data_IF_703697912979
#
_entry.id   IF_703697912979
#
_cell.length_a   1.000
_cell.length_b   1.000
_cell.length_c   1.000
_cell.angle_alpha   90.00
_cell.angle_beta   90.00
_cell.angle_gamma   90.00
#
_symmetry.space_group_name_H-M   'P 1'
#
loop_
_entity.id
_entity.type
_entity.pdbx_description
1 polymer ?
#
# COMPACT_ATOMS: atom_id res chain seq x y z
N UNK A 1 -31.19 10.01 5.22
CA UNK A 1 -30.41 10.70 5.79
C UNK A 1 -30.88 12.32 5.53
N UNK A 2 -30.97 12.73 6.90
CA UNK A 2 -31.69 14.30 7.06
C UNK A 2 -30.39 15.28 7.03
N UNK A 3 -30.09 15.87 5.34
CA UNK A 3 -28.85 16.67 5.29
C UNK A 3 -29.11 17.69 5.84
N UNK A 4 -28.66 18.65 7.16
CA UNK A 4 -29.02 19.93 7.83
C UNK A 4 -28.02 21.16 7.02
N UNK A 5 -28.84 22.10 6.53
CA UNK A 5 -27.46 23.09 5.93
C UNK A 5 -27.80 23.86 6.94
N UNK A 6 -26.83 24.35 6.82
CA UNK A 6 -26.10 26.05 8.23
C UNK A 6 -25.69 27.19 7.51
N UNK A 7 -26.04 28.26 7.93
CA UNK A 7 -25.11 29.49 7.76
C UNK A 7 -23.89 29.51 7.93
N UNK A 8 -23.05 29.73 6.78
CA UNK A 8 -21.79 29.48 7.70
C UNK A 8 -20.74 27.65 7.09
N UNK A 9 -21.50 26.66 6.73
CA UNK A 9 -21.38 25.39 6.75
C UNK A 9 -20.66 25.49 4.94
N UNK A 10 -19.73 24.99 5.06
CA UNK A 10 -18.43 24.40 3.75
C UNK A 10 -18.91 23.13 3.16
N UNK A 11 -19.22 22.93 1.58
CA UNK A 11 -19.43 22.22 0.58
C UNK A 11 -18.50 21.94 -0.45
N UNK A 12 -18.66 21.31 -1.29
CA UNK A 12 -17.61 20.92 -2.64
C UNK A 12 -18.90 21.03 -3.56
N UNK A 13 -18.64 21.48 -4.44
CA UNK A 13 -19.34 21.60 -5.85
C UNK A 13 -18.64 20.91 -6.72
N UNK A 14 -19.41 19.99 -8.28
CA UNK A 14 -19.17 18.73 -9.07
C UNK A 14 -17.77 19.51 -9.56
N UNK A 15 -17.02 19.93 -9.13
CA UNK A 15 -16.23 20.56 -10.13
C UNK A 15 -14.33 20.26 -8.84
N UNK A 16 -15.30 20.30 -7.67
CA UNK A 16 -13.96 20.21 -6.78
C UNK A 16 -13.75 21.96 -6.10
N UNK A 17 -14.44 22.53 -6.16
CA UNK A 17 -14.71 24.00 -5.53
C UNK A 17 -14.98 24.25 -4.02
N UNK A 18 -14.54 24.49 -3.51
CA UNK A 18 -15.15 24.98 -2.05
C UNK A 18 -16.41 25.70 -1.98
N UNK A 19 -17.18 25.54 -1.60
CA UNK A 19 -18.33 26.59 -1.55
C UNK A 19 -18.93 26.80 -0.08
N UNK A 20 -18.97 27.89 0.26
CA UNK A 20 -19.72 28.60 1.71
C UNK A 20 -20.89 29.04 1.52
N UNK A 21 -22.09 28.50 2.43
CA UNK A 21 -22.97 28.61 2.65
C UNK A 21 -22.77 30.70 3.29
N UNK A 22 -23.64 31.02 2.62
CA UNK A 22 -23.83 32.73 3.62
C UNK A 22 -25.10 32.50 4.60
N UNK A 23 -26.04 32.65 3.64
CA UNK A 23 -27.15 32.77 4.02
C UNK A 23 -28.47 31.40 3.36
N UNK A 24 -29.74 31.56 4.28
CA UNK A 24 -30.76 30.19 3.74
C UNK A 24 -32.04 30.87 4.59
N UNK A 25 -32.78 31.22 3.11
CA UNK A 25 -33.76 31.65 3.32
C UNK A 25 -35.02 30.21 3.02
N UNK A 26 -35.68 30.04 4.22
CA UNK A 26 -36.29 28.67 4.52
C UNK A 26 -37.89 29.45 3.91
N UNK A 27 -38.07 30.37 4.21
CA UNK A 27 -39.34 30.87 3.76
C UNK A 27 -39.75 30.92 1.80
N UNK A 28 -38.62 31.16 1.99
CA UNK A 28 -38.49 31.42 0.19
C UNK A 28 -37.87 29.91 -0.50
N UNK A 29 -37.48 28.88 0.13
CA UNK A 29 -36.45 27.92 -0.02
C UNK A 29 -35.40 27.74 -1.01
N UNK A 30 -34.39 29.17 -0.75
CA UNK A 30 -33.68 29.77 -1.60
C UNK A 30 -31.96 29.72 -0.41
N UNK A 31 -31.22 29.83 -1.04
CA UNK A 31 -29.77 29.23 -1.04
C UNK A 31 -28.73 30.27 -1.28
N UNK A 32 -28.27 31.66 -1.15
CA UNK A 32 -27.11 32.24 -1.03
C UNK A 32 -25.94 31.75 -0.81
N UNK A 33 -24.65 31.25 -1.28
CA UNK A 33 -23.07 30.77 -1.21
C UNK A 33 -22.49 31.81 -1.85
N UNK A 34 -20.77 31.29 -1.38
CA UNK A 34 -19.72 31.62 -2.32
C UNK A 34 -18.69 31.23 -2.88
N UNK A 35 -18.00 30.89 -3.69
CA UNK A 35 -16.72 30.25 -3.56
C UNK A 35 -15.48 31.10 -3.30
N UNK A 36 -14.81 30.88 -2.33
CA UNK A 36 -13.94 31.95 -1.08
C UNK A 36 -12.73 31.84 -2.06
N UNK A 37 -12.47 30.65 -2.72
CA UNK A 37 -10.93 30.17 -3.27
C UNK A 37 -11.05 30.64 -4.70
N UNK A 38 -12.21 31.02 -5.46
CA UNK A 38 -12.40 30.59 -7.14
C UNK A 38 -12.73 32.11 -7.40
N UNK A 39 -11.40 33.57 -7.73
CA UNK A 39 -11.81 34.57 -8.20
C UNK A 39 -12.91 34.68 -9.72
N UNK A 40 -12.57 33.73 -10.43
CA UNK A 40 -13.23 33.58 -11.63
C UNK A 40 -14.78 33.38 -11.72
N UNK A 41 -15.41 32.83 -10.33
CA UNK A 41 -16.67 32.89 -10.53
C UNK A 41 -17.38 33.94 -9.70
N UNK A 42 -18.93 34.40 -9.80
CA UNK A 42 -19.53 35.22 -9.14
C UNK A 42 -19.48 35.29 -7.58
N UNK A 43 -19.27 36.62 -7.29
CA UNK A 43 -18.97 37.17 -5.62
C UNK A 43 -19.86 35.90 -4.66
N UNK A 44 -21.00 36.19 -5.01
CA UNK A 44 -22.44 35.07 -4.55
C UNK A 44 -23.43 34.64 -5.59
N UNK A 45 -23.91 33.78 -5.08
CA UNK A 45 -25.18 33.22 -5.83
C UNK A 45 -26.32 32.70 -5.35
N UNK A 46 -27.51 32.92 -5.59
CA UNK A 46 -28.71 32.73 -4.81
C UNK A 46 -29.32 31.48 -5.90
N UNK A 47 -29.73 30.34 -5.04
CA UNK A 47 -30.28 29.33 -5.80
C UNK A 47 -31.14 28.78 -4.99
N UNK A 48 -32.45 27.61 -5.40
CA UNK A 48 -33.25 26.78 -4.54
C UNK A 48 -32.62 25.66 -4.05
N UNK A 49 -32.81 25.23 -2.51
CA UNK A 49 -32.04 24.70 -1.53
C UNK A 49 -31.75 23.27 -2.66
N UNK A 50 -32.95 22.61 -3.02
CA UNK A 50 -32.65 21.70 -4.18
C UNK A 50 -32.11 21.64 -5.17
N UNK A 51 -31.80 22.43 -5.80
CA UNK A 51 -31.00 22.74 -6.88
C UNK A 51 -29.65 22.91 -6.44
N UNK A 52 -29.15 23.49 -4.91
CA UNK A 52 -27.93 23.67 -4.20
C UNK A 52 -27.80 22.07 -3.87
N UNK A 53 -28.74 21.33 -2.89
CA UNK A 53 -27.95 19.71 -2.89
C UNK A 53 -27.78 18.84 -3.63
N UNK A 54 -28.50 18.92 -4.69
CA UNK A 54 -28.03 18.48 -6.12
C UNK A 54 -26.71 18.34 -6.90
N UNK A 55 -26.26 19.57 -6.83
CA UNK A 55 -25.03 20.21 -7.05
C UNK A 55 -23.59 20.09 -6.27
N UNK A 56 -23.98 19.98 -4.92
CA UNK A 56 -22.80 20.32 -3.90
C UNK A 56 -22.87 18.59 -2.87
N UNK A 57 -21.60 18.32 -1.96
CA UNK A 57 -21.51 17.37 -1.76
C UNK A 57 -21.19 18.26 -0.02
N UNK A 58 -21.80 18.00 1.22
CA UNK A 58 -21.33 18.15 2.19
C UNK A 58 -19.91 18.09 2.47
N UNK A 59 -18.73 18.38 2.68
CA UNK A 59 -17.42 18.37 3.58
C UNK A 59 -17.65 18.07 4.81
N UNK A 60 -17.43 16.77 5.02
CA UNK A 60 -17.77 15.91 6.28
C UNK A 60 -16.58 16.47 7.41
N UNK A 61 -17.13 17.35 7.83
CA UNK A 61 -16.14 18.02 9.25
C UNK A 61 -15.97 16.75 9.99
N UNK A 62 -15.05 15.83 9.81
CA UNK A 62 -14.07 15.23 10.69
C UNK A 62 -12.98 16.31 10.85
N UNK A 63 -12.51 16.56 11.84
CA UNK A 63 -11.08 17.38 11.72
C UNK A 63 -9.82 16.41 10.81
N UNK A 64 -9.87 16.84 9.40
CA UNK A 64 -8.20 16.79 9.32
C UNK A 64 -7.26 16.88 10.60
N UNK A 65 -6.97 16.34 11.45
CA UNK A 65 -5.36 16.37 11.62
C UNK A 65 -4.81 16.77 10.45
N UNK A 66 -4.23 17.87 10.96
CA UNK A 66 -3.18 18.50 9.68
C UNK A 66 -2.01 17.72 9.48
N UNK A 67 -2.22 17.01 8.08
CA UNK A 67 -1.42 15.73 7.97
C UNK A 67 0.14 16.92 7.18
N UNK A 68 0.71 16.55 8.17
CA UNK A 68 2.31 17.67 8.04
C UNK A 68 2.54 16.81 6.83
N UNK A 69 2.83 18.23 5.94
CA UNK A 69 3.27 17.98 4.73
C UNK A 69 4.70 17.02 4.44
N UNK A 70 4.49 15.89 4.57
CA UNK A 70 5.54 15.44 4.22
C UNK A 70 6.78 15.55 3.34
N UNK A 71 7.95 16.12 3.12
CA UNK A 71 8.61 16.42 2.49
C UNK A 71 9.13 15.38 1.62
N UNK A 72 8.73 15.72 -0.35
CA UNK A 72 9.13 14.54 -1.25
C UNK A 72 9.83 13.93 -0.75
N UNK A 73 9.93 12.71 -1.01
CA UNK A 73 10.94 11.83 -0.84
C UNK A 73 11.33 11.52 0.35
N UNK A 74 10.56 11.53 1.44
CA UNK A 74 10.74 10.81 2.73
C UNK A 74 10.14 10.25 3.01
N UNK A 75 10.14 8.47 2.79
CA UNK A 75 9.97 7.10 3.55
C UNK A 75 10.26 7.55 4.88
N UNK A 76 9.32 8.17 5.85
CA UNK A 76 8.99 8.64 6.95
C UNK A 76 8.25 7.31 7.61
N UNK A 77 8.49 6.61 8.72
CA UNK A 77 8.24 5.17 9.88
C UNK A 77 6.82 6.09 10.26
N UNK A 78 6.19 6.96 10.07
CA UNK A 78 4.96 7.66 9.96
C UNK A 78 3.87 6.63 8.68
N UNK A 79 4.35 6.22 7.94
CA UNK A 79 3.64 5.58 7.08
C UNK A 79 3.35 3.88 7.59
N UNK A 80 3.69 3.58 8.36
CA UNK A 80 3.44 2.10 8.68
C UNK A 80 2.58 2.01 9.69
N UNK A 81 2.86 2.97 10.73
CA UNK A 81 2.29 2.82 12.24
C UNK A 81 -0.02 2.91 11.35
N UNK A 82 -0.29 2.96 10.63
CA UNK A 82 -1.54 2.19 9.98
C UNK A 82 -1.61 1.35 9.05
N UNK A 83 -1.27 0.19 9.77
CA UNK A 83 -1.42 -1.26 8.50
C UNK A 83 -2.86 -1.20 7.41
N UNK A 84 -3.56 -0.73 6.13
CA UNK A 84 -4.32 -1.14 5.70
C UNK A 84 -5.19 -2.75 6.28
N UNK A 85 -6.07 -2.59 6.12
CA UNK A 85 -7.04 -4.65 6.41
C UNK A 85 -6.54 -4.97 4.81
N UNK A 86 -5.80 -4.57 4.16
CA UNK A 86 -5.40 -5.41 3.01
C UNK A 86 -3.96 -5.19 2.30
N UNK A 87 -3.07 -5.32 3.65
CA UNK A 87 -1.86 -5.18 3.99
C UNK A 87 -1.54 -6.88 3.09
N UNK A 88 -0.62 -7.17 2.11
CA UNK A 88 0.32 -8.47 2.01
C UNK A 88 -1.00 -8.89 1.47
N UNK A 89 -2.46 -9.01 1.08
CA UNK A 89 -3.59 -9.81 -0.04
C UNK A 89 -3.79 -10.01 -1.07
N UNK A 90 -2.26 -8.44 -1.83
CA UNK A 90 -1.90 -8.58 -3.00
C UNK A 90 -1.99 -9.90 -4.12
N UNK A 91 -3.28 -10.24 -4.82
CA UNK A 91 -3.32 -11.56 -5.21
C UNK A 91 -2.15 -11.90 -6.11
N UNK A 92 -0.79 -10.65 -6.14
CA UNK A 92 0.75 -11.08 -7.23
C UNK A 92 1.49 -11.58 -6.08
N UNK A 93 1.51 -11.55 -4.48
CA UNK A 93 2.13 -11.98 -3.36
C UNK A 93 1.54 -12.67 -2.45
N UNK A 94 0.91 -13.55 -3.14
CA UNK A 94 0.45 -14.70 -1.91
C UNK A 94 0.88 -15.50 -2.03
N UNK A 95 1.66 -16.22 -0.55
CA UNK A 95 1.86 -17.35 -0.69
C UNK A 95 1.21 -18.96 -0.22
N UNK A 96 1.23 -19.62 -1.46
CA UNK A 96 0.25 -20.85 -1.43
C UNK A 96 0.49 -21.42 -0.49
N UNK A 97 1.36 -21.79 0.71
CA UNK A 97 1.52 -22.38 2.04
C UNK A 97 1.24 -21.45 3.07
N UNK A 98 0.59 -19.97 2.84
CA UNK A 98 0.75 -19.24 3.65
C UNK A 98 -0.81 -19.76 5.08
N UNK A 99 -1.93 -20.15 4.86
CA UNK A 99 -2.75 -20.60 5.50
C UNK A 99 -2.19 -21.72 6.59
N UNK A 100 -1.37 -22.88 5.98
CA UNK A 100 -0.36 -23.84 6.74
C UNK A 100 0.60 -23.14 7.31
N UNK A 101 1.16 -21.97 7.31
CA UNK A 101 1.76 -21.28 8.09
C UNK A 101 1.50 -20.51 9.44
N UNK A 102 0.36 -19.52 8.78
CA UNK A 102 -0.23 -19.04 9.92
C UNK A 102 -1.41 -20.12 11.06
N UNK A 103 -2.00 -21.10 10.48
CA UNK A 103 -2.42 -21.61 11.43
C UNK A 103 -1.18 -22.73 12.56
N UNK A 104 -0.16 -22.64 12.09
CA UNK A 104 0.91 -22.75 13.17
C UNK A 104 1.52 -21.89 14.34
N UNK A 105 1.38 -20.74 13.57
CA UNK A 105 1.31 -19.55 14.43
C UNK A 105 1.13 -18.87 15.58
N UNK A 106 -0.50 -19.28 14.86
CA UNK A 106 -1.62 -18.39 15.63
C UNK A 106 -2.02 -19.88 16.99
N UNK A 107 -1.42 -21.26 16.90
CA UNK A 107 -1.38 -22.29 17.74
C UNK A 107 -0.63 -21.91 19.18
N UNK A 108 -0.39 -20.74 19.08
CA UNK A 108 0.67 -20.57 20.32
C UNK A 108 -0.25 -19.55 21.40
N UNK A 109 -1.24 -19.27 21.13
CA UNK A 109 -2.35 -18.72 21.76
C UNK A 109 -3.77 -19.92 22.71
N UNK A 110 -3.24 -20.75 22.32
CA UNK A 110 -4.42 -21.88 22.48
C UNK A 110 -3.87 -22.41 24.40
N UNK A 111 -4.88 -21.79 25.21
CA UNK A 111 -4.87 -22.02 26.63
C UNK A 111 -5.51 -23.26 26.60
N UNK A 112 -3.97 -24.16 27.07
CA UNK A 112 -4.53 -25.36 27.28
C UNK A 112 -5.22 -25.81 28.28
N UNK A 113 -6.62 -26.39 28.23
CA UNK A 113 -7.42 -26.34 28.81
C UNK A 113 -7.22 -27.89 30.35
N UNK A 114 -6.52 -27.63 30.99
CA UNK A 114 -6.26 -29.27 31.28
C UNK A 114 -7.37 -29.86 32.20
N UNK A 115 -7.79 -30.73 31.09
CA UNK A 115 -8.81 -31.81 31.93
C UNK A 115 -9.78 -32.17 31.28
N UNK A 116 -9.96 -32.86 29.97
CA UNK A 116 -10.09 -33.55 28.88
C UNK A 116 -8.97 -34.24 27.68
N UNK A 117 -8.67 -35.20 27.74
CA UNK A 117 -7.60 -35.73 27.20
C UNK A 117 -7.59 -35.42 25.26
N UNK A 118 -7.37 -34.56 25.24
CA UNK A 118 -7.20 -34.09 23.67
C UNK A 118 -6.40 -34.56 23.46
N UNK A 119 -6.11 -34.87 21.75
CA UNK A 119 -4.80 -34.69 21.34
C UNK A 119 -4.18 -33.52 21.39
N UNK A 120 -2.34 -33.32 21.92
CA UNK A 120 -1.65 -32.53 21.48
C UNK A 120 -2.33 -31.28 20.17
N UNK A 121 -2.22 -30.00 19.64
CA UNK A 121 -2.47 -29.24 18.57
C UNK A 121 -1.32 -29.84 17.39
N UNK A 122 -1.95 -30.48 16.47
CA UNK A 122 -0.50 -31.09 15.51
C UNK A 122 -0.14 -29.97 14.99
N UNK A 123 -0.08 -28.61 15.28
CA UNK A 123 1.10 -27.59 14.38
C UNK A 123 2.10 -27.23 15.97
N UNK A 124 3.57 -28.04 15.15
CA UNK A 124 4.40 -27.16 16.31
C UNK A 124 4.66 -26.06 15.77
N UNK A 125 4.76 -24.75 16.31
CA UNK A 125 5.01 -23.36 15.60
C UNK A 125 6.71 -23.56 15.11
N UNK A 126 7.58 -24.32 15.73
CA UNK A 126 9.06 -24.18 15.26
C UNK A 126 9.25 -24.89 14.29
N UNK A 127 8.38 -25.65 13.66
CA UNK A 127 8.44 -26.37 12.30
C UNK A 127 8.12 -25.10 11.17
N UNK A 128 7.28 -24.23 11.62
CA UNK A 128 6.62 -23.25 10.55
C UNK A 128 7.90 -22.20 10.53
N UNK A 129 8.53 -21.57 11.73
CA UNK A 129 9.71 -21.04 11.69
C UNK A 129 10.68 -21.81 11.17
N UNK A 130 10.81 -22.40 11.22
CA UNK A 130 11.93 -24.06 10.32
C UNK A 130 12.31 -23.49 9.03
N UNK A 131 10.31 -23.57 8.46
CA UNK A 131 9.94 -23.47 7.10
C UNK A 131 10.36 -22.48 6.65
N UNK A 132 10.44 -21.79 7.25
CA UNK A 132 11.05 -19.61 6.69
C UNK A 132 12.46 -19.63 6.55
N UNK A 133 13.04 -20.23 7.89
CA UNK A 133 14.61 -20.00 8.30
C UNK A 133 15.08 -21.22 6.71
N UNK A 134 14.86 -21.87 6.04
CA UNK A 134 15.20 -22.73 5.41
C UNK A 134 15.15 -22.35 3.61
N UNK A 135 14.38 -21.38 3.68
CA UNK A 135 14.63 -20.25 2.70
C UNK A 135 15.88 -20.08 2.28
N UNK A 136 16.14 -20.79 1.23
CA UNK A 136 18.11 -20.30 1.22
C UNK A 136 17.91 -18.65 0.51
N UNK A 137 17.38 -18.18 -0.64
CA UNK A 137 17.48 -16.67 -0.95
C UNK A 137 16.96 -15.72 -0.14
N UNK A 138 18.06 -15.27 0.44
CA UNK A 138 17.68 -14.01 1.35
C UNK A 138 16.56 -13.21 0.78
N UNK A 139 16.44 -12.22 -0.36
CA UNK A 139 15.27 -11.48 -0.93
C UNK A 139 14.27 -12.26 -0.60
N UNK A 140 14.03 -13.65 -1.18
CA UNK A 140 12.56 -14.05 -0.90
C UNK A 140 12.27 -14.83 0.50
N UNK A 141 13.39 -14.85 1.13
CA UNK A 141 12.94 -15.11 2.86
C UNK A 141 12.52 -13.62 3.25
N UNK A 142 13.22 -12.95 3.12
CA UNK A 142 12.68 -11.51 3.51
C UNK A 142 11.91 -10.81 2.87
N UNK A 143 11.06 -11.36 1.76
CA UNK A 143 9.73 -10.93 1.45
C UNK A 143 8.60 -11.68 1.96
N UNK A 144 9.03 -13.17 2.01
CA UNK A 144 8.16 -14.18 2.64
C UNK A 144 7.83 -13.77 4.30
N UNK A 145 8.58 -13.31 5.11
CA UNK A 145 8.89 -12.54 6.42
C UNK A 145 7.58 -11.19 6.46
N UNK A 146 7.88 -10.49 5.28
CA UNK A 146 7.19 -9.39 5.78
C UNK A 146 5.74 -9.68 5.32
N UNK A 147 5.57 -10.78 4.39
CA UNK A 147 3.84 -10.74 3.70
C UNK A 147 3.62 -12.03 5.27
N UNK A 148 3.96 -12.62 6.02
CA UNK A 148 3.14 -13.22 6.84
C UNK A 148 3.21 -12.75 8.39
N UNK A 149 4.32 -11.56 8.65
CA UNK A 149 4.28 -11.04 10.28
C UNK A 149 4.41 -9.13 9.62
N UNK A 150 3.86 -8.97 8.18
CA UNK A 150 4.14 -7.34 8.53
C UNK A 150 3.04 -6.56 8.89
N UNK A 151 2.01 -7.68 9.38
CA UNK A 151 0.49 -7.08 9.77
C UNK A 151 0.80 -6.66 11.06
N UNK A 152 1.81 -7.21 11.77
CA UNK A 152 2.06 -7.54 13.42
C UNK A 152 2.66 -5.95 13.65
N UNK A 153 2.14 -4.89 14.46
CA UNK A 153 2.61 -3.84 14.86
C UNK A 153 3.35 -3.67 15.75
N UNK A 154 3.95 -5.20 16.49
CA UNK A 154 5.11 -5.03 17.01
C UNK A 154 6.40 -5.29 16.65
N UNK A 155 6.54 -6.08 15.17
CA UNK A 155 7.27 -6.74 14.09
C UNK A 155 8.01 -5.36 13.66
N UNK A 156 9.73 -4.77 13.49
CA UNK A 156 9.96 -3.93 12.92
C UNK A 156 10.75 -4.92 11.52
N UNK A 157 10.29 -4.73 10.41
CA UNK A 157 10.19 -5.44 9.20
C UNK A 157 11.24 -4.09 8.13
N UNK A 158 11.77 -3.39 8.95
CA UNK A 158 12.21 -1.98 7.89
C UNK A 158 13.39 -2.60 7.54
N UNK A 159 14.55 -3.55 7.97
CA UNK A 159 15.07 -4.02 7.56
C UNK A 159 14.99 -5.52 6.14
N UNK A 160 14.14 -5.85 6.49
CA UNK A 160 13.21 -6.97 5.49
C UNK A 160 12.95 -6.21 4.12
N UNK A 161 12.23 -4.91 3.81
CA UNK A 161 12.36 -4.73 3.13
C UNK A 161 13.12 -3.35 2.38
N UNK A 162 14.09 -2.90 2.81
CA UNK A 162 15.13 -2.46 2.74
C UNK A 162 16.15 -3.87 1.87
N UNK A 163 15.99 -5.28 2.12
CA UNK A 163 16.96 -5.99 1.75
C UNK A 163 15.76 -6.69 0.21
N UNK A 164 14.96 -6.24 0.10
CA UNK A 164 14.07 -6.99 -1.04
C UNK A 164 13.94 -5.59 -2.01
N UNK A 165 14.13 -4.58 -1.87
CA UNK A 165 14.42 -3.18 -1.90
C UNK A 165 15.89 -2.99 -2.90
N UNK A 166 16.51 -3.31 -2.13
CA UNK A 166 18.22 -3.83 -2.36
C UNK A 166 18.17 -4.74 -3.88
N UNK A 167 17.73 -5.58 -3.68
CA UNK A 167 18.02 -6.96 -4.73
C UNK A 167 16.83 -6.18 -5.78
N UNK A 168 15.90 -5.42 -5.80
CA UNK A 168 15.15 -5.36 -7.10
C UNK A 168 15.90 -4.26 -7.77
N UNK A 169 16.64 -2.94 -7.08
CA UNK A 169 17.21 -2.06 -7.30
C UNK A 169 18.23 -2.76 -8.06
N UNK A 170 19.12 -3.19 -7.68
CA UNK A 170 20.21 -4.14 -8.35
C UNK A 170 20.00 -4.97 -9.57
N UNK A 171 18.79 -5.25 -9.99
CA UNK A 171 18.66 -6.10 -10.83
C UNK A 171 17.96 -5.10 -12.15
N UNK A 172 17.32 -4.15 -11.55
CA UNK A 172 16.90 -2.75 -12.33
C UNK A 172 18.57 -2.40 -12.99
N UNK A 173 18.98 -1.73 -12.43
CA UNK A 173 20.42 -1.37 -12.70
C UNK A 173 21.14 -2.00 -13.75
N UNK A 174 21.55 -3.59 -13.27
CA UNK A 174 21.90 -4.82 -13.72
C UNK A 174 21.02 -4.57 -15.76
N UNK A 175 19.39 -4.74 -15.49
CA UNK A 175 18.96 -4.51 -16.61
C UNK A 175 19.36 -3.38 -17.54
N UNK A 176 19.61 -2.26 -17.01
CA UNK A 176 19.36 -0.59 -17.91
C UNK A 176 21.03 -0.67 -18.23
N UNK A 177 21.86 -1.35 -17.35
CA UNK A 177 23.33 -1.60 -18.40
C UNK A 177 23.45 -2.71 -19.49
N UNK A 178 22.64 -3.96 -19.56
CA UNK A 178 22.56 -4.58 -20.40
C UNK A 178 21.75 -3.84 -21.63
N UNK A 179 20.50 -3.22 -21.71
CA UNK A 179 20.54 -2.16 -22.51
C UNK A 179 20.92 -0.98 -22.95
N UNK A 180 22.15 -0.89 -22.31
CA UNK A 180 22.79 0.62 -22.81
C UNK A 180 21.77 1.96 -22.34
N UNK A 181 21.03 1.85 -21.06
CA UNK A 181 19.88 2.59 -20.56
C UNK A 181 20.94 3.72 -19.47
N UNK A 182 21.16 5.16 -19.64
CA UNK A 182 21.10 5.73 -18.26
C UNK A 182 19.85 6.11 -17.82
N UNK A 183 20.16 7.17 -16.70
CA UNK A 183 19.08 7.80 -16.16
C UNK A 183 18.69 9.30 -17.11
N UNK A 184 17.35 9.44 -16.95
CA UNK A 184 16.90 10.60 -18.11
C UNK A 184 17.63 11.87 -17.71
N UNK A 185 17.73 12.84 -19.45
CA UNK A 185 18.35 13.41 -19.07
C UNK A 185 17.84 14.75 -17.96
N UNK A 186 16.33 14.93 -18.23
CA UNK A 186 15.81 15.55 -17.33
C UNK A 186 15.98 15.09 -15.57
N UNK A 187 15.95 14.32 -15.40
CA UNK A 187 15.96 13.24 -13.83
C UNK A 187 17.43 13.74 -13.08
N UNK A 188 16.68 14.92 -11.81
CA UNK A 188 17.80 14.75 -10.76
C UNK A 188 18.43 14.02 -10.23
N UNK A 189 17.65 12.62 -9.91
CA UNK A 189 18.30 11.44 -9.70
C UNK A 189 19.57 10.63 -10.45
N UNK A 190 20.28 10.07 -9.79
CA UNK A 190 21.11 8.98 -10.60
C UNK A 190 20.37 8.16 -10.87
N UNK A 191 21.33 6.74 -11.83
CA UNK A 191 19.81 5.65 -11.96
C UNK A 191 20.08 4.90 -10.82
N UNK A 192 20.84 4.80 -10.17
CA UNK A 192 21.15 3.91 -8.87
C UNK A 192 20.22 3.75 -7.80
N UNK A 193 19.84 5.11 -7.51
CA UNK A 193 19.07 5.90 -7.01
C UNK A 193 17.49 6.12 -7.50
N UNK A 194 17.41 6.41 -8.76
CA UNK A 194 16.46 5.99 -9.19
C UNK A 194 15.76 4.34 -9.43
N UNK A 195 16.15 3.87 -9.24
CA UNK A 195 16.11 2.37 -9.16
C UNK A 195 15.61 1.89 -7.93
N UNK A 196 16.30 2.36 -6.59
CA UNK A 196 15.55 2.11 -5.78
C UNK A 196 14.26 3.12 -5.05
N UNK A 197 13.98 4.33 -6.15
CA UNK A 197 12.92 4.72 -5.38
C UNK A 197 11.83 3.62 -6.47
N UNK A 198 12.27 3.71 -7.54
CA UNK A 198 11.28 2.77 -8.25
C UNK A 198 10.72 1.48 -7.50
N UNK A 199 11.96 0.82 -6.99
CA UNK A 199 11.82 -0.63 -6.02
C UNK A 199 10.95 -0.67 -5.27
N UNK A 200 11.27 0.71 -4.03
CA UNK A 200 10.31 1.26 -2.89
C UNK A 200 8.80 1.73 -3.41
N UNK A 201 8.79 2.06 -4.11
CA UNK A 201 7.31 2.85 -5.13
C UNK A 201 6.56 0.98 -5.33
N UNK A 202 7.25 -0.13 -5.87
CA UNK A 202 6.88 -0.97 -6.64
C UNK A 202 6.25 -2.23 -5.46
N UNK A 203 7.20 -1.98 -4.21
CA UNK A 203 6.98 -2.69 -2.90
C UNK A 203 5.96 -2.85 -2.13
N UNK A 204 6.04 -1.41 -2.04
CA UNK A 204 5.23 -0.62 -1.03
C UNK A 204 3.81 -0.83 -1.45
N UNK A 205 3.36 -0.58 -3.78
CA UNK A 205 2.18 -0.37 -3.69
C UNK A 205 1.67 -1.97 -4.14
N UNK A 206 2.50 -3.00 -3.72
CA UNK A 206 1.87 -4.49 -4.05
C UNK A 206 2.00 -4.81 -2.89
N UNK A 207 2.51 -4.41 -1.63
CA UNK A 207 2.14 -4.81 -0.36
C UNK A 207 0.60 -4.06 0.05
N UNK A 208 0.23 -3.10 -0.57
CA UNK A 208 -0.84 -1.96 -0.17
C UNK A 208 -1.45 -2.07 -0.76
N UNK A 209 -1.72 -3.05 -1.95
CA UNK A 209 -2.73 -2.59 -3.21
C UNK A 209 -2.87 -1.57 -3.67
N UNK A 210 -2.67 -0.51 -4.03
CA UNK A 210 -2.49 0.48 -4.41
C UNK A 210 -2.58 1.06 -5.68
N UNK A 211 -2.45 0.27 -6.49
CA UNK A 211 -2.40 -0.05 -7.93
C UNK A 211 -3.57 1.19 -8.34
N UNK A 212 -4.45 1.01 -8.55
CA UNK A 212 -5.80 1.30 -8.70
C UNK A 212 -6.42 2.42 -8.04
N UNK A 213 -5.49 3.22 -6.91
CA UNK A 213 -5.90 4.36 -6.65
C UNK A 213 -5.29 5.45 -6.56
N UNK A 214 -3.92 5.30 -7.66
CA UNK A 214 -3.24 6.35 -7.75
C UNK A 214 -2.96 6.12 -9.45
N UNK A 215 -2.95 7.10 -10.09
CA UNK A 215 -2.30 7.58 -11.34
C UNK A 215 -1.17 7.43 -11.63
N UNK A 216 -0.56 7.31 -12.70
CA UNK A 216 1.08 7.52 -13.30
C UNK A 216 1.59 8.31 -12.25
N UNK A 217 1.26 9.21 -12.64
CA UNK A 217 1.70 11.19 -12.12
C UNK A 217 1.38 11.27 -10.39
N UNK A 218 0.57 10.25 -10.11
CA UNK A 218 0.35 10.22 -8.69
C UNK A 218 1.01 9.43 -7.88
N UNK A 219 1.38 8.37 -8.50
CA UNK A 219 2.19 7.68 -8.07
C UNK A 219 3.98 7.95 -7.85
N UNK A 220 4.28 8.36 -9.11
CA UNK A 220 5.74 9.37 -9.27
C UNK A 220 5.80 10.39 -8.02
N UNK A 221 4.86 11.12 -7.87
CA UNK A 221 4.65 12.23 -7.05
C UNK A 221 5.00 11.49 -5.75
N UNK A 222 3.90 10.85 -5.29
CA UNK A 222 3.90 10.03 -4.26
C UNK A 222 5.43 9.17 -3.71
N UNK A 223 6.32 8.53 -4.06
CA UNK A 223 7.53 8.34 -4.47
C UNK A 223 8.48 8.85 -4.57
N UNK A 224 8.43 10.03 -4.65
CA UNK A 224 9.40 11.08 -5.01
C UNK A 224 10.36 10.97 -6.21
N UNK A 225 9.68 10.44 -7.07
CA UNK A 225 10.01 10.11 -8.49
C UNK A 225 10.24 11.34 -9.00
N UNK A 226 11.03 12.15 -10.11
CA UNK A 226 11.00 13.40 -10.54
C UNK A 226 11.01 13.03 -12.13
N UNK A 227 10.65 12.26 -12.52
CA UNK A 227 10.50 12.29 -13.91
C UNK A 227 8.86 12.35 -14.49
N UNK A 228 8.92 12.78 -15.67
CA UNK A 228 7.68 13.16 -16.36
C UNK A 228 7.16 12.31 -16.74
N UNK A 229 5.93 12.02 -16.57
CA UNK A 229 4.92 10.54 -16.89
C UNK A 229 4.93 10.18 -17.89
N UNK A 230 4.73 10.93 -18.95
CA UNK A 230 4.89 10.01 -20.08
C UNK A 230 6.78 9.73 -20.73
N UNK A 231 7.74 10.20 -19.95
CA UNK A 231 8.85 9.68 -20.08
C UNK A 231 8.98 8.44 -19.04
N UNK A 232 8.67 8.56 -18.06
CA UNK A 232 8.27 7.20 -17.65
C UNK A 232 7.68 5.86 -18.14
N UNK A 233 6.17 6.28 -18.79
CA UNK A 233 5.39 5.31 -18.99
C UNK A 233 5.91 5.12 -20.03
N UNK A 234 7.36 5.82 -21.28
CA UNK A 234 7.24 5.06 -22.70
C UNK A 234 9.14 4.66 -22.51
N UNK A 235 9.51 4.48 -20.92
CA UNK A 235 10.82 4.46 -21.20
C UNK A 235 10.74 3.17 -19.57
N UNK A 236 10.20 3.50 -18.63
CA UNK A 236 11.01 3.29 -17.44
C UNK A 236 9.73 2.74 -16.78
N UNK A 237 8.67 2.16 -17.60
CA UNK A 237 7.39 1.41 -16.82
C UNK A 237 7.71 0.01 -17.30
N UNK A 238 8.55 -0.45 -18.35
CA UNK A 238 8.82 -1.65 -18.62
C UNK A 238 9.58 -2.41 -17.29
N UNK A 239 10.30 -1.64 -16.71
CA UNK A 239 11.65 -1.77 -15.41
C UNK A 239 10.90 -2.35 -14.46
N UNK A 240 9.30 -1.05 -14.47
CA UNK A 240 8.48 -1.34 -13.19
C UNK A 240 7.83 -2.89 -12.91
N UNK A 241 7.29 -2.89 -14.64
CA UNK A 241 7.17 -4.56 -14.94
C UNK A 241 7.26 -5.57 -14.13
N UNK A 242 8.95 -5.59 -14.77
CA UNK A 242 10.09 -6.40 -14.50
C UNK A 242 10.40 -6.39 -12.85
N UNK A 243 10.34 -5.91 -12.22
CA UNK A 243 10.29 -5.54 -10.89
C UNK A 243 9.26 -6.25 -9.99
N UNK A 244 8.04 -6.13 -10.74
CA UNK A 244 7.04 -6.92 -9.96
C UNK A 244 7.17 -8.28 -10.49
N UNK A 245 7.42 -8.40 -11.37
CA UNK A 245 7.80 -9.97 -12.18
C UNK A 245 8.88 -10.75 -10.80
N UNK A 246 10.18 -9.84 -10.61
CA UNK A 246 10.92 -9.99 -9.68
C UNK A 246 10.12 -10.43 -8.37
N UNK A 247 9.42 -9.71 -8.53
CA UNK A 247 8.42 -10.24 -6.87
C UNK A 247 7.87 -11.47 -6.78
N UNK A 248 7.42 -11.57 -7.82
CA UNK A 248 6.62 -12.84 -8.13
C UNK A 248 7.37 -13.86 -7.96
N UNK A 249 8.70 -14.01 -8.85
CA UNK A 249 9.71 -15.10 -8.88
C UNK A 249 10.47 -15.45 -7.22
N UNK A 250 10.22 -14.02 -6.56
CA UNK A 250 10.62 -14.53 -4.60
C UNK A 250 9.87 -15.16 -4.05
N UNK A 251 8.32 -14.72 -4.32
CA UNK A 251 7.28 -15.48 -3.96
C UNK A 251 7.24 -17.32 -3.93
N UNK A 252 7.46 -17.06 -5.99
CA UNK A 252 7.11 -18.87 -5.96
C UNK A 252 8.59 -19.48 -5.47
N UNK A 253 10.07 -18.98 -5.08
CA UNK A 253 11.09 -19.54 -4.80
C UNK A 253 11.15 -19.92 -3.44
N UNK A 254 10.30 -19.03 -2.32
CA UNK A 254 9.67 -19.23 -0.81
C UNK A 254 8.55 -20.03 -0.90
N UNK A 255 7.78 -20.23 -1.60
CA UNK A 255 6.60 -21.41 -1.69
C UNK A 255 7.31 -22.49 -2.01
N UNK A 256 8.17 -22.95 -2.97
CA UNK A 256 8.99 -23.85 -3.31
C UNK A 256 9.46 -24.60 -2.11
N UNK A 257 10.25 -23.47 -1.31
CA UNK A 257 11.15 -23.91 -0.37
C UNK A 257 10.12 -24.81 1.15
N UNK A 258 9.29 -23.69 1.16
CA UNK A 258 8.42 -23.99 2.18
C UNK A 258 7.44 -25.51 1.70
N UNK A 259 7.23 -25.37 0.66
CA UNK A 259 6.21 -26.60 0.12
C UNK A 259 7.40 -28.07 0.24
N UNK A 260 8.39 -27.78 -0.07
CA UNK A 260 9.92 -28.70 -0.12
C UNK A 260 9.71 -29.10 1.79
N UNK A 261 9.89 -28.14 2.50
CA UNK A 261 9.79 -28.62 4.24
C UNK A 261 8.91 -29.08 4.52
N UNK A 262 7.75 -28.93 4.19
CA UNK A 262 6.37 -29.36 4.28
C UNK A 262 6.27 -30.70 4.06
N UNK A 263 6.79 -31.14 2.89
CA UNK A 263 6.99 -32.49 2.04
C UNK A 263 7.93 -33.22 3.07
N UNK A 264 8.80 -32.82 3.24
CA UNK A 264 9.85 -33.64 4.72
C UNK A 264 9.55 -33.59 5.73
N UNK A 265 8.56 -33.21 6.53
CA UNK A 265 7.80 -33.41 7.51
C UNK A 265 6.74 -34.59 7.40
N UNK A 266 5.70 -34.28 6.83
CA UNK A 266 5.29 -35.17 6.54
C UNK A 266 5.09 -36.75 6.10
N UNK A 267 6.78 -36.92 5.34
CA UNK A 267 7.61 -38.38 5.20
C UNK A 267 8.21 -38.46 6.58
N UNK A 268 8.38 -37.79 7.40
CA UNK A 268 8.79 -38.28 8.69
C UNK A 268 7.76 -38.69 9.63
N UNK A 269 6.77 -37.91 9.53
CA UNK A 269 5.38 -38.81 10.32
C UNK A 269 4.93 -39.97 9.93
N UNK A 270 4.99 -40.29 8.56
CA UNK A 270 4.71 -41.62 8.37
C UNK A 270 5.15 -42.35 8.30
N UNK A 271 7.07 -42.57 8.51
CA UNK A 271 7.90 -43.42 9.53
C UNK A 271 8.22 -43.44 10.57
N UNK A 272 7.23 -42.94 11.58
CA UNK A 272 7.15 -42.92 13.25
C UNK A 272 6.39 -44.06 13.58
#
# INVERSE_FOLDING_TARGET
>A
MTITIEAGSEWVDKKGDVVKVLCLDCEEGLITFTWPNNKKRPTERTISIDKFVSQVKPIDSKPEEAKEKSKPGQFTSAWIDELPSNFGKSPNLQLSNQDWLERGMHAKTVKFNIGAGGLPPEVNWEDHCAAIAMINDGPAKALASILLWGSDTNWDWSRQFDEVVHHLAANMVGRCKKDGRSEPQACTHRLPELARLMARMVLHFELYELWDDYTVKGRLKFSGIEVNSSTYTNAWLTYQRQMMDDLIDMVCDADQSIGSYRAQLNKADDNA
#
